data_IF_355184722488
#
_entry.id   IF_355184722488
#
_cell.length_a   1.000
_cell.length_b   1.000
_cell.length_c   1.000
_cell.angle_alpha   90.00
_cell.angle_beta   90.00
_cell.angle_gamma   90.00
#
_symmetry.space_group_name_H-M   'P 1'
#
loop_
_entity.id
_entity.type
_entity.pdbx_description
1 polymer ?
#
# COMPACT_ATOMS: atom_id res chain seq x y z
N UNK A 1 -10.92 -14.24 8.05
CA UNK A 1 -11.25 -13.26 8.57
C UNK A 1 -12.70 -12.80 7.96
N UNK A 2 -13.62 -13.18 8.44
CA UNK A 2 -15.11 -12.13 7.72
C UNK A 2 -14.72 -10.96 7.76
N UNK A 3 -15.74 -9.98 7.38
CA UNK A 3 -15.94 -8.73 7.59
C UNK A 3 -16.31 -8.33 8.40
N UNK A 4 -17.44 -8.83 9.30
CA UNK A 4 -18.00 -9.27 10.59
C UNK A 4 -17.07 -9.05 12.00
N UNK A 5 -16.03 -9.76 11.75
CA UNK A 5 -14.85 -9.75 12.59
C UNK A 5 -13.80 -8.73 12.20
N UNK A 6 -13.92 -8.49 10.97
CA UNK A 6 -13.02 -7.14 10.92
C UNK A 6 -13.65 -5.99 12.12
N UNK A 7 -14.85 -5.86 11.16
CA UNK A 7 -15.61 -4.83 12.33
C UNK A 7 -15.85 -4.31 13.71
N UNK A 8 -15.82 -5.68 13.97
CA UNK A 8 -16.14 -6.16 15.42
C UNK A 8 -14.69 -5.76 16.20
N UNK A 9 -13.47 -6.13 15.17
CA UNK A 9 -12.26 -5.66 16.00
C UNK A 9 -11.55 -4.15 15.65
N UNK A 10 -11.72 -3.13 15.06
CA UNK A 10 -11.76 -1.99 14.62
C UNK A 10 -12.56 -0.78 15.74
N UNK A 11 -13.65 -1.72 16.18
CA UNK A 11 -14.42 -0.87 16.96
C UNK A 11 -15.65 0.30 16.88
N UNK A 12 -15.94 0.17 14.98
CA UNK A 12 -16.78 0.69 14.79
C UNK A 12 -17.97 0.58 15.24
N UNK A 13 -18.70 1.85 16.10
CA UNK A 13 -19.96 1.64 16.92
C UNK A 13 -21.04 1.71 16.10
N UNK A 14 -22.20 0.68 16.79
CA UNK A 14 -23.41 0.56 16.02
C UNK A 14 -24.27 1.77 15.90
N UNK A 15 -24.22 2.38 15.00
CA UNK A 15 -25.29 3.91 14.55
C UNK A 15 -25.00 4.06 12.64
N UNK A 16 -24.37 3.27 12.23
CA UNK A 16 -24.49 3.45 10.66
C UNK A 16 -25.13 2.54 10.04
N UNK A 17 -25.61 1.80 8.88
CA UNK A 17 -26.08 1.23 7.79
C UNK A 17 -25.36 0.09 8.30
N UNK A 18 -25.64 -1.15 8.81
CA UNK A 18 -24.15 -2.64 8.66
C UNK A 18 -23.78 -2.50 7.39
N UNK A 19 -22.51 -2.53 7.72
CA UNK A 19 -21.63 -2.85 6.02
C UNK A 19 -22.31 -4.21 5.61
N UNK A 20 -21.82 -4.12 4.34
CA UNK A 20 -22.70 -5.09 3.60
C UNK A 20 -21.56 -6.12 3.04
N UNK A 21 -21.49 -7.09 3.17
CA UNK A 21 -20.64 -8.50 2.96
C UNK A 21 -20.96 -9.53 2.92
N UNK A 22 -20.28 -9.64 1.43
CA UNK A 22 -20.51 -10.81 0.58
C UNK A 22 -19.68 -12.05 0.67
N UNK A 23 -20.37 -13.15 0.50
CA UNK A 23 -19.48 -14.09 1.49
C UNK A 23 -18.71 -15.35 0.47
N UNK A 24 -17.21 -15.60 0.90
CA UNK A 24 -15.82 -16.27 0.34
C UNK A 24 -15.38 -15.18 -0.84
N UNK A 25 -13.98 -15.15 -0.41
CA UNK A 25 -12.80 -14.37 -1.20
C UNK A 25 -12.85 -12.84 -1.10
N UNK A 26 -13.24 -12.57 0.19
CA UNK A 26 -13.41 -11.18 0.35
C UNK A 26 -11.98 -10.22 0.86
N UNK A 27 -11.56 -9.19 -0.26
CA UNK A 27 -10.60 -8.88 0.28
C UNK A 27 -10.67 -7.45 0.51
N UNK A 28 -10.46 -6.83 1.69
CA UNK A 28 -10.99 -5.68 2.26
C UNK A 28 -9.63 -4.78 1.78
N UNK A 29 -9.98 -3.42 1.25
CA UNK A 29 -8.95 -2.23 1.35
C UNK A 29 -9.45 -1.01 1.43
N UNK A 30 -9.33 -0.54 2.62
CA UNK A 30 -9.83 1.09 3.53
C UNK A 30 -9.32 1.51 3.31
N UNK A 31 -9.09 3.17 3.01
CA UNK A 31 -8.13 4.30 3.26
C UNK A 31 -9.14 4.97 4.04
N UNK A 32 -8.92 6.20 5.18
CA UNK A 32 -9.41 6.90 5.20
C UNK A 32 -8.44 8.52 5.82
N UNK A 33 -8.52 9.49 6.11
CA UNK A 33 -8.02 10.28 6.18
C UNK A 33 -7.92 10.40 8.00
N UNK A 34 -6.99 10.17 9.22
CA UNK A 34 -6.76 9.73 9.96
C UNK A 34 -6.12 11.31 10.94
N UNK A 35 -7.19 11.80 11.51
CA UNK A 35 -7.10 12.93 12.40
C UNK A 35 -5.90 12.64 13.13
N UNK A 36 -4.56 13.77 13.17
CA UNK A 36 -3.47 14.10 14.12
C UNK A 36 -4.10 13.52 15.65
N UNK A 37 -5.05 13.87 15.90
CA UNK A 37 -5.34 13.76 17.24
C UNK A 37 -5.66 12.44 17.96
N UNK A 38 -5.61 11.27 16.79
CA UNK A 38 -5.99 10.26 17.19
C UNK A 38 -4.49 9.13 17.07
N UNK A 39 -3.60 10.23 17.26
CA UNK A 39 -2.00 9.31 17.17
C UNK A 39 -1.38 9.79 18.76
N UNK A 40 -1.59 8.93 19.55
CA UNK A 40 -1.12 9.00 21.08
C UNK A 40 0.04 8.70 20.90
N UNK A 41 1.16 10.11 21.00
CA UNK A 41 2.47 9.92 20.98
C UNK A 41 3.22 9.06 21.45
N UNK A 42 3.34 8.50 22.90
CA UNK A 42 3.79 7.29 23.75
C UNK A 42 3.74 6.08 22.87
N UNK A 43 3.09 6.02 21.99
CA UNK A 43 2.58 4.45 21.28
C UNK A 43 3.42 4.34 20.33
N UNK A 44 4.65 5.52 19.16
CA UNK A 44 4.88 5.39 18.51
C UNK A 44 6.48 5.77 17.81
N UNK A 45 7.37 4.72 17.36
CA UNK A 45 9.03 4.94 17.18
C UNK A 45 9.35 6.47 17.33
N UNK A 46 10.16 7.12 17.44
CA UNK A 46 11.37 8.03 17.53
C UNK A 46 11.05 9.15 16.02
N UNK A 47 11.59 7.83 15.06
CA UNK A 47 11.42 8.12 13.38
C UNK A 47 10.07 8.52 13.33
N UNK A 48 9.01 7.92 13.62
CA UNK A 48 7.61 7.92 13.19
C UNK A 48 7.36 9.33 13.73
N UNK A 49 7.74 10.21 14.94
CA UNK A 49 7.23 11.35 15.49
C UNK A 49 7.71 12.62 14.48
N UNK A 50 9.22 11.98 14.19
CA UNK A 50 9.86 13.12 13.49
C UNK A 50 8.75 13.36 11.79
N UNK A 51 8.62 12.30 11.00
CA UNK A 51 7.77 12.68 10.05
C UNK A 51 6.12 12.96 10.43
N UNK A 52 5.90 13.52 11.04
CA UNK A 52 5.15 13.73 11.37
C UNK A 52 4.95 15.29 11.92
N UNK A 53 5.95 15.74 12.10
CA UNK A 53 6.11 17.07 12.36
C UNK A 53 6.17 17.97 11.23
N UNK A 54 5.80 17.58 10.39
CA UNK A 54 5.52 18.92 8.76
C UNK A 54 4.86 17.68 7.87
N UNK A 55 3.66 17.55 7.70
CA UNK A 55 2.82 16.75 7.11
C UNK A 55 3.13 17.03 5.61
N UNK A 56 3.02 17.36 4.18
CA UNK A 56 2.46 17.99 3.21
C UNK A 56 0.69 17.48 2.66
N UNK A 57 0.66 16.59 3.42
CA UNK A 57 -0.92 16.67 3.52
C UNK A 57 -0.94 15.45 4.74
N UNK A 58 -2.69 15.53 5.15
CA UNK A 58 -3.25 14.87 6.11
C UNK A 58 -2.84 13.57 6.32
N UNK A 59 -2.46 12.84 7.29
CA UNK A 59 -2.26 11.05 8.22
C UNK A 59 -3.55 10.43 6.97
N UNK A 60 -2.85 9.27 6.49
CA UNK A 60 -3.77 8.27 6.06
C UNK A 60 -3.95 7.14 6.89
N UNK A 61 -4.85 6.40 6.68
CA UNK A 61 -4.89 5.30 7.69
C UNK A 61 -4.97 4.10 6.00
N UNK A 62 -4.36 3.03 6.38
CA UNK A 62 -4.87 1.82 5.55
C UNK A 62 -5.12 0.45 6.34
N UNK A 63 -6.39 -0.30 5.79
CA UNK A 63 -6.78 -1.59 6.85
C UNK A 63 -7.06 -2.36 5.42
N UNK A 64 -6.21 -3.49 5.38
CA UNK A 64 -6.29 -4.52 4.36
C UNK A 64 -6.69 -5.84 4.89
N UNK A 65 -6.93 -7.33 4.22
CA UNK A 65 -6.77 -8.21 4.87
C UNK A 65 -6.20 -8.81 3.66
N UNK A 66 -5.31 -10.00 4.16
CA UNK A 66 -4.53 -11.07 3.10
C UNK A 66 -4.89 -10.71 1.30
N UNK A 67 -3.88 -10.81 0.95
CA UNK A 67 -3.76 -10.82 -0.45
C UNK A 67 -4.59 -9.62 -1.11
N UNK A 68 -4.97 -8.32 -0.05
CA UNK A 68 -5.41 -7.06 -0.80
C UNK A 68 -3.90 -6.26 -1.55
N UNK A 69 -3.99 -5.71 -2.49
CA UNK A 69 -2.81 -5.40 -3.32
C UNK A 69 -3.22 -3.73 -3.84
N UNK A 70 -2.05 -2.93 -3.77
CA UNK A 70 -1.84 -1.58 -4.10
C UNK A 70 -1.04 -1.96 -5.36
N UNK A 71 -2.03 -1.60 -6.42
CA UNK A 71 -1.39 -2.35 -7.98
C UNK A 71 -0.01 -1.90 -7.96
N UNK A 72 1.06 -1.47 -9.30
CA UNK A 72 2.43 -1.28 -9.34
C UNK A 72 2.17 -0.09 -9.80
N UNK A 73 2.66 1.33 -9.28
CA UNK A 73 2.64 2.15 -9.62
C UNK A 73 3.99 3.50 -8.81
N UNK A 74 3.94 4.58 -9.03
CA UNK A 74 4.63 5.43 -8.49
C UNK A 74 4.15 7.00 -7.90
N UNK A 75 4.68 7.34 -7.17
CA UNK A 75 3.59 8.76 -6.86
C UNK A 75 4.79 9.65 -6.87
N UNK A 76 4.49 11.02 -6.80
CA UNK A 76 5.13 12.29 -7.15
C UNK A 76 6.25 13.08 -6.11
N UNK A 77 5.52 12.40 -4.39
CA UNK A 77 6.21 13.19 -3.40
C UNK A 77 7.03 11.89 -2.82
N UNK A 78 7.70 12.03 -1.71
CA UNK A 78 7.81 11.01 -0.89
C UNK A 78 7.04 11.20 0.11
N UNK A 79 6.69 9.76 0.84
CA UNK A 79 6.25 8.90 1.41
C UNK A 79 6.27 7.98 2.51
N UNK A 80 6.06 8.15 3.34
CA UNK A 80 6.06 6.91 4.47
C UNK A 80 5.11 5.95 4.69
N UNK A 81 4.81 4.45 5.06
CA UNK A 81 3.91 3.46 5.59
C UNK A 81 4.45 3.35 6.85
N UNK A 82 4.18 3.35 7.92
CA UNK A 82 4.87 2.42 9.00
C UNK A 82 3.30 1.44 9.33
N UNK A 83 3.46 -0.17 9.67
CA UNK A 83 3.03 -0.74 9.96
C UNK A 83 2.26 -1.03 11.21
N UNK A 84 1.53 -0.55 11.46
CA UNK A 84 0.92 -0.74 13.07
C UNK A 84 0.52 -1.95 13.30
N UNK A 85 -0.18 -2.93 12.75
CA UNK A 85 -1.04 -4.45 12.86
C UNK A 85 -0.67 -5.26 11.30
N UNK A 86 -0.22 -6.60 11.93
CA UNK A 86 -0.08 -7.20 10.50
C UNK A 86 1.29 -6.95 9.64
N UNK A 87 1.13 -7.68 8.30
CA UNK A 87 2.11 -7.89 7.93
C UNK A 87 2.26 -7.01 6.38
N UNK A 88 2.83 -6.33 5.63
CA UNK A 88 2.91 -6.06 4.40
C UNK A 88 4.12 -6.92 3.44
N UNK A 89 4.11 -7.23 2.24
CA UNK A 89 4.86 -7.45 0.95
C UNK A 89 5.14 -6.50 0.54
N UNK A 90 6.62 -5.41 0.16
CA UNK A 90 6.42 -4.57 -0.59
C UNK A 90 7.31 -4.43 -1.82
N UNK A 91 7.41 -4.35 -2.67
CA UNK A 91 8.31 -4.71 -4.15
C UNK A 91 8.68 -3.35 -4.92
N UNK A 92 9.68 -3.07 -4.59
CA UNK A 92 10.18 -1.94 -5.69
C UNK A 92 10.86 -1.90 -6.93
N UNK A 93 10.73 -0.97 -7.34
CA UNK A 93 11.91 -0.81 -8.98
C UNK A 93 12.45 0.48 -8.47
N UNK A 94 13.34 0.72 -8.99
CA UNK A 94 14.04 1.79 -9.13
C UNK A 94 13.36 2.68 -9.92
N UNK A 95 13.34 4.05 -10.21
CA UNK A 95 12.72 4.97 -11.43
C UNK A 95 13.43 4.38 -13.30
N UNK A 96 14.56 3.85 -12.92
CA UNK A 96 15.22 3.42 -14.38
C UNK A 96 14.83 2.38 -15.01
N UNK A 97 13.78 1.58 -14.04
CA UNK A 97 13.12 0.29 -15.01
C UNK A 97 11.91 0.87 -15.44
N UNK A 98 11.40 1.99 -15.76
CA UNK A 98 10.11 2.76 -15.67
C UNK A 98 9.96 1.91 -17.61
N UNK A 99 10.79 1.42 -18.68
CA UNK A 99 10.50 0.64 -20.07
C UNK A 99 10.35 -0.11 -19.51
N UNK A 100 11.17 -1.49 -18.41
CA UNK A 100 10.34 -2.51 -18.78
C UNK A 100 8.84 -2.28 -17.84
N UNK A 101 8.09 -1.88 -17.47
CA UNK A 101 7.15 -0.84 -16.19
C UNK A 101 5.81 -1.00 -17.19
N UNK A 102 6.41 -0.89 -17.91
CA UNK A 102 4.93 0.00 -19.10
C UNK A 102 3.82 0.81 -18.58
N UNK A 103 3.94 2.06 -18.11
CA UNK A 103 3.46 3.19 -17.79
C UNK A 103 2.38 3.29 -18.41
N UNK A 104 1.09 3.41 -17.95
CA UNK A 104 -0.30 4.42 -18.73
C UNK A 104 0.01 5.25 -18.97
N UNK A 105 -0.52 6.12 -20.45
CA UNK A 105 0.01 7.62 -20.76
C UNK A 105 -0.46 8.15 -20.32
N UNK A 106 -0.25 9.28 -19.71
CA UNK A 106 0.12 10.20 -19.02
C UNK A 106 -1.62 11.20 -19.06
N UNK A 107 -2.28 10.90 -20.07
CA UNK A 107 -3.50 11.71 -20.04
C UNK A 107 -4.91 10.56 -19.51
N UNK A 108 -3.69 9.25 -19.61
CA UNK A 108 -5.17 8.28 -18.81
C UNK A 108 -5.48 7.92 -17.52
N UNK A 109 -6.36 7.83 -16.99
CA UNK A 109 -7.24 7.91 -15.98
C UNK A 109 -6.28 6.97 -14.78
N UNK A 110 -5.10 5.89 -15.29
CA UNK A 110 -4.74 5.01 -14.55
C UNK A 110 -2.98 5.55 -14.80
N UNK A 111 -2.80 6.82 -14.81
CA UNK A 111 -1.56 7.65 -15.03
C UNK A 111 -1.09 7.01 -13.81
N UNK A 112 0.79 6.68 -14.18
CA UNK A 112 1.39 6.40 -12.66
C UNK A 112 1.67 5.07 -12.58
N UNK A 113 0.33 4.28 -12.93
CA UNK A 113 0.42 2.94 -13.15
C UNK A 113 1.10 2.05 -14.25
N UNK A 114 1.53 1.22 -13.61
CA UNK A 114 1.84 -0.41 -14.52
C UNK A 114 1.08 -0.80 -15.23
N UNK A 115 1.36 -0.91 -16.34
CA UNK A 115 0.06 -2.06 -17.12
C UNK A 115 0.09 -3.60 -16.79
N UNK A 116 1.57 -4.26 -16.82
CA UNK A 116 1.35 -5.50 -16.19
C UNK A 116 1.34 -5.61 -15.00
N UNK A 117 0.83 -6.57 -14.72
CA UNK A 117 0.21 -7.21 -13.79
C UNK A 117 1.35 -7.71 -12.47
N UNK A 118 1.55 -7.37 -11.44
CA UNK A 118 2.64 -8.63 -10.50
C UNK A 118 2.42 -10.06 -10.19
N UNK A 119 0.79 -10.20 -10.24
CA UNK A 119 0.31 -11.39 -10.03
C UNK A 119 -0.28 -12.20 -11.49
N UNK A 120 -0.36 -11.59 -12.78
CA UNK A 120 -0.46 -12.24 -13.48
C UNK A 120 0.23 -13.56 -14.00
N UNK A 121 -0.01 -14.71 -14.47
CA UNK A 121 0.98 -15.71 -15.13
C UNK A 121 2.42 -15.17 -15.75
N UNK A 122 3.59 -15.51 -15.42
CA UNK A 122 4.18 -15.18 -16.15
C UNK A 122 4.88 -15.15 -17.90
N UNK A 123 4.22 -16.53 -18.38
CA UNK A 123 3.89 -16.22 -19.56
C UNK A 123 2.53 -15.19 -20.53
N UNK A 124 2.09 -14.92 -19.98
CA UNK A 124 0.70 -13.97 -20.06
C UNK A 124 1.67 -12.49 -20.35
N UNK A 125 1.79 -12.07 -19.27
CA UNK A 125 3.10 -11.33 -19.00
C UNK A 125 4.17 -10.89 -20.05
N UNK A 126 5.06 -12.24 -19.92
CA UNK A 126 6.26 -12.39 -20.95
C UNK A 126 5.54 -12.07 -22.60
N UNK A 127 4.28 -12.54 -22.95
CA UNK A 127 3.50 -12.00 -24.38
C UNK A 127 3.50 -10.24 -24.58
N UNK A 128 2.69 -9.76 -23.64
CA UNK A 128 2.04 -8.84 -23.93
C UNK A 128 3.39 -7.62 -23.35
N UNK A 129 4.01 -8.04 -22.54
CA UNK A 129 5.09 -6.95 -22.02
C UNK A 129 6.43 -7.49 -21.93
N UNK A 130 6.96 -7.77 -22.88
CA UNK A 130 8.56 -8.60 -23.00
C UNK A 130 9.74 -8.48 -22.24
N UNK A 131 9.58 -6.56 -21.78
CA UNK A 131 10.78 -6.15 -21.12
C UNK A 131 10.52 -6.18 -19.81
N UNK A 132 9.69 -6.63 -19.39
CA UNK A 132 9.12 -6.73 -18.02
C UNK A 132 10.19 -7.53 -17.13
N UNK A 133 10.64 -8.68 -17.64
CA UNK A 133 11.88 -8.86 -17.15
C UNK A 133 12.89 -8.30 -16.80
N UNK A 134 13.26 -7.45 -17.54
CA UNK A 134 14.29 -6.56 -17.29
C UNK A 134 14.27 -5.65 -15.84
N UNK A 135 13.01 -5.12 -15.91
CA UNK A 135 12.29 -4.60 -14.57
C UNK A 135 12.58 -5.57 -13.34
N UNK A 136 12.18 -6.71 -13.49
CA UNK A 136 11.80 -7.60 -12.55
C UNK A 136 13.41 -8.23 -11.77
N UNK A 137 14.35 -8.23 -12.75
CA UNK A 137 15.85 -8.33 -12.84
C UNK A 137 16.34 -7.71 -11.56
N UNK A 138 15.89 -6.10 -11.27
CA UNK A 138 16.43 -5.15 -10.42
C UNK A 138 15.41 -5.03 -9.30
N UNK A 139 14.50 -5.65 -9.21
CA UNK A 139 13.67 -4.92 -8.66
C UNK A 139 13.73 -6.03 -6.83
N UNK A 140 13.40 -5.35 -6.17
CA UNK A 140 13.41 -5.24 -4.40
C UNK A 140 12.82 -5.74 -3.84
N UNK A 141 12.01 -6.54 -2.75
CA UNK A 141 10.86 -6.98 -1.91
C UNK A 141 11.72 -7.12 -0.49
N UNK A 142 10.82 -6.10 0.08
CA UNK A 142 10.65 -6.62 2.24
C UNK A 142 9.45 -7.19 2.49
N UNK A 143 9.50 -7.22 3.31
CA UNK A 143 8.31 -7.55 4.85
C UNK A 143 8.16 -6.71 5.49
N UNK A 144 7.44 -5.93 5.77
CA UNK A 144 6.89 -5.12 6.77
C UNK A 144 6.16 -5.95 8.14
N UNK A 145 6.72 -5.57 8.91
CA UNK A 145 6.03 -6.03 10.08
C UNK A 145 5.63 -5.18 11.35
N UNK A 146 4.69 -5.64 12.39
CA UNK A 146 4.42 -4.07 13.38
C UNK A 146 5.63 -3.82 13.52
N UNK A 147 5.78 -2.20 14.22
CA UNK A 147 6.56 -1.02 14.17
C UNK A 147 7.79 -1.14 13.09
N UNK A 148 7.44 -1.75 11.90
CA UNK A 148 8.46 -0.74 10.85
C UNK A 148 7.58 0.18 10.33
N UNK A 149 9.13 0.90 9.95
CA UNK A 149 8.35 2.19 8.42
C UNK A 149 8.95 1.80 7.80
N UNK A 150 8.49 2.00 6.49
CA UNK A 150 9.43 2.04 4.92
C UNK A 150 9.19 3.57 4.26
N UNK A 151 9.84 4.45 3.98
CA UNK A 151 9.95 5.30 2.65
C UNK A 151 10.13 4.77 1.70
N UNK A 152 8.61 5.65 0.66
CA UNK A 152 8.89 5.48 -0.17
C UNK A 152 9.42 6.52 -1.16
N UNK A 153 10.29 6.84 -1.57
CA UNK A 153 11.19 8.18 -2.31
C UNK A 153 9.91 8.67 -3.76
N UNK A 154 10.12 9.43 -3.84
CA UNK A 154 9.23 9.74 -5.10
C UNK A 154 9.95 9.23 -5.85
N UNK A 155 9.22 9.50 -7.46
CA UNK A 155 9.12 8.28 -8.83
C UNK A 155 9.97 6.70 -8.27
N UNK A 156 9.72 6.38 -7.30
CA UNK A 156 10.27 5.03 -7.16
C UNK A 156 8.94 4.09 -7.42
N UNK A 157 9.02 2.81 -7.99
CA UNK A 157 7.81 2.40 -8.57
C UNK A 157 7.67 1.58 -7.15
N UNK A 158 6.46 0.95 -6.62
CA UNK A 158 5.82 -0.34 -5.56
C UNK A 158 4.62 -0.94 -6.02
N UNK A 159 4.76 -2.27 -5.43
CA UNK A 159 3.45 -2.90 -5.19
C UNK A 159 3.61 -3.03 -3.71
N UNK A 160 2.46 -3.26 -3.04
CA UNK A 160 2.07 -2.89 -1.74
C UNK A 160 1.09 -4.80 -2.25
N UNK A 161 1.40 -5.35 -1.03
CA UNK A 161 0.78 -6.57 -0.76
C UNK A 161 0.10 -6.84 0.60
N UNK A 162 -0.98 -7.08 1.40
CA UNK A 162 -0.76 -7.58 2.42
C UNK A 162 -0.57 -9.21 2.96
N UNK A 163 0.00 -9.35 3.56
CA UNK A 163 0.81 -10.96 3.88
C UNK A 163 -0.09 -11.42 5.32
N UNK A 164 -0.42 -10.52 6.30
CA UNK A 164 -1.31 -11.36 7.16
C UNK A 164 -2.65 -11.38 6.97
N UNK A 165 -3.63 -11.64 8.49
CA UNK A 165 -4.61 -11.90 7.75
C UNK A 165 -5.87 -10.62 7.78
N UNK A 166 -4.87 -9.49 8.59
CA UNK A 166 -5.45 -8.10 8.97
C UNK A 166 -4.14 -7.31 8.80
N UNK A 167 -4.14 -6.35 8.40
CA UNK A 167 -3.14 -5.33 8.01
C UNK A 167 -3.41 -4.14 8.63
N UNK A 168 -2.72 -3.05 9.29
CA UNK A 168 -3.31 -1.49 9.58
C UNK A 168 -2.15 -1.25 9.43
N UNK A 169 -1.97 0.23 8.78
CA UNK A 169 -0.64 1.00 8.41
C UNK A 169 -1.45 2.52 8.53
N UNK A 170 -0.54 3.51 8.74
CA UNK A 170 -0.57 4.85 9.01
C UNK A 170 0.56 5.43 7.59
N UNK A 171 0.23 6.31 6.98
CA UNK A 171 0.97 6.66 6.25
C UNK A 171 1.31 8.45 5.80
N UNK A 172 1.92 9.30 5.34
CA UNK A 172 1.79 10.06 4.94
C UNK A 172 2.56 10.58 3.64
N UNK A 173 2.59 11.66 3.00
CA UNK A 173 3.50 11.97 1.49
C UNK A 173 4.13 13.54 2.10
N UNK A 174 5.12 13.84 2.20
CA UNK A 174 6.09 15.10 2.60
C UNK A 174 6.83 15.11 1.45
N UNK A 175 7.46 16.56 1.98
CA UNK A 175 7.93 17.38 0.99
C UNK A 175 9.62 17.29 1.36
#
# INVERSE_FOLDING_TARGET
MSGSEFVARIGLAAGGLPPLFYAAGERYYMQADLPAETIQAGRVPALWRSLLDSPAQPLRLWVSTRGATTPLHFDSADSFLAQMRGSKRVTFFPPAALRGLYPYPADHPLHRRARPSLYAAPDERAEDYPRFSEAAAVAQTIELHEGDVVIFPRNWWHNVETTSALSVSVGCRFV
#
